data_IF_460829265320
#
_entry.id   IF_460829265320
#
_cell.length_a   1.000
_cell.length_b   1.000
_cell.length_c   1.000
_cell.angle_alpha   90.00
_cell.angle_beta   90.00
_cell.angle_gamma   90.00
#
_symmetry.space_group_name_H-M   'P 1'
#
loop_
_entity.id
_entity.type
_entity.pdbx_description
1 polymer ?
#
# COMPACT_ATOMS: atom_id res chain seq x y z
N UNK A 1 -5.34 -15.05 19.10
CA UNK A 1 -4.68 -13.82 19.33
C UNK A 1 -5.57 -12.79 19.50
N UNK A 2 -6.07 -12.04 19.88
CA UNK A 2 -6.97 -10.98 20.01
C UNK A 2 -7.68 -10.38 18.85
N UNK A 3 -6.33 -10.40 17.76
CA UNK A 3 -6.83 -10.02 16.54
C UNK A 3 -7.91 -10.87 15.38
N UNK A 4 -8.16 -12.19 16.07
CA UNK A 4 -9.48 -12.50 15.49
C UNK A 4 -10.61 -12.56 16.75
N UNK A 5 -10.38 -11.99 17.28
CA UNK A 5 -12.11 -11.41 18.14
C UNK A 5 -12.32 -9.71 17.19
N UNK A 6 -11.55 -9.17 16.69
CA UNK A 6 -11.78 -7.95 15.48
C UNK A 6 -12.00 -7.71 14.20
N UNK A 7 -10.94 -8.78 13.80
CA UNK A 7 -11.23 -9.09 12.22
C UNK A 7 -11.57 -10.53 11.69
N UNK A 8 -12.77 -10.87 11.61
CA UNK A 8 -12.96 -12.13 11.00
C UNK A 8 -12.69 -13.19 10.32
N UNK A 9 -11.51 -12.45 9.79
CA UNK A 9 -10.57 -13.24 9.24
C UNK A 9 -8.54 -12.48 9.33
N UNK A 10 -8.34 -12.58 10.54
CA UNK A 10 -7.04 -11.82 10.86
C UNK A 10 -5.49 -12.37 10.16
N UNK A 11 -4.92 -11.61 9.06
CA UNK A 11 -3.66 -11.92 8.20
C UNK A 11 -2.73 -12.49 9.37
N UNK A 12 -2.55 -11.72 10.73
CA UNK A 12 -1.53 -12.11 11.40
C UNK A 12 -0.49 -11.06 11.16
N UNK A 13 -0.69 -9.96 10.18
CA UNK A 13 0.19 -9.34 9.87
C UNK A 13 0.48 -8.01 10.61
N UNK A 14 -0.82 -7.69 11.35
CA UNK A 14 -0.28 -6.42 11.93
C UNK A 14 0.05 -7.08 13.00
N UNK A 15 0.19 -8.12 14.44
CA UNK A 15 0.98 -8.63 15.15
C UNK A 15 2.06 -9.50 14.76
N UNK A 16 2.56 -9.71 13.89
CA UNK A 16 4.06 -10.43 13.50
C UNK A 16 4.84 -8.45 13.42
N UNK A 17 4.26 -7.65 12.61
CA UNK A 17 5.55 -5.97 12.80
C UNK A 17 5.29 -5.51 13.82
N UNK A 18 4.50 -5.91 14.43
CA UNK A 18 4.58 -5.14 16.24
C UNK A 18 5.69 -5.93 16.53
N UNK A 19 5.95 -7.50 16.58
CA UNK A 19 6.48 -7.78 17.48
C UNK A 19 8.13 -7.68 16.86
N UNK A 20 8.37 -7.71 15.30
CA UNK A 20 9.76 -8.20 14.93
C UNK A 20 9.84 -6.85 14.37
N UNK A 21 9.51 -5.60 14.10
CA UNK A 21 10.01 -4.09 14.07
C UNK A 21 10.27 -4.49 12.19
N UNK A 22 10.76 -3.06 11.89
CA UNK A 22 11.12 -3.29 10.29
C UNK A 22 10.47 -3.63 9.36
N UNK A 23 10.77 -4.12 8.00
CA UNK A 23 9.66 -4.49 6.61
C UNK A 23 9.78 -5.85 6.77
N UNK A 24 8.64 -6.86 6.60
CA UNK A 24 7.60 -7.87 6.59
C UNK A 24 7.34 -8.06 4.79
N UNK A 25 7.87 -9.21 4.63
CA UNK A 25 7.75 -9.31 3.04
C UNK A 25 6.54 -10.45 3.67
N UNK A 26 5.11 -10.51 2.94
CA UNK A 26 4.19 -11.22 3.55
C UNK A 26 3.59 -12.07 1.89
N UNK A 27 3.31 -13.14 2.20
CA UNK A 27 2.57 -13.53 1.20
C UNK A 27 1.44 -14.82 1.90
N UNK A 28 1.01 -15.55 1.54
CA UNK A 28 0.19 -16.35 2.11
C UNK A 28 0.62 -17.43 2.44
N UNK A 29 0.84 -17.53 4.05
CA UNK A 29 1.05 -18.42 5.17
C UNK A 29 2.57 -18.01 4.98
N UNK A 30 3.51 -16.91 4.30
CA UNK A 30 4.97 -17.03 4.90
C UNK A 30 5.07 -15.33 5.35
N UNK A 31 6.18 -15.24 6.27
CA UNK A 31 6.72 -14.00 6.61
C UNK A 31 7.77 -13.79 6.70
N UNK A 32 8.67 -12.94 6.08
CA UNK A 32 9.86 -13.04 5.27
C UNK A 32 10.29 -11.57 6.25
N UNK A 33 11.00 -11.50 7.29
CA UNK A 33 12.04 -10.04 7.65
C UNK A 33 12.46 -9.95 6.38
N UNK A 34 12.38 -8.70 6.47
CA UNK A 34 13.07 -8.19 5.01
C UNK A 34 14.12 -6.81 5.58
N UNK A 35 15.20 -7.38 5.37
CA UNK A 35 16.16 -6.37 5.63
C UNK A 35 16.14 -5.32 4.90
N UNK A 36 16.51 -4.08 5.27
CA UNK A 36 16.27 -2.44 4.78
C UNK A 36 17.99 -1.83 4.72
N UNK A 37 17.93 -1.32 3.63
CA UNK A 37 19.30 -0.67 3.40
C UNK A 37 19.27 0.78 4.88
N UNK A 38 18.17 1.36 4.15
CA UNK A 38 17.51 2.29 4.41
C UNK A 38 16.42 2.69 4.82
N UNK A 39 15.59 3.14 5.99
CA UNK A 39 13.98 3.25 6.41
C UNK A 39 14.11 5.12 5.57
N UNK A 40 12.81 4.22 4.76
CA UNK A 40 12.11 5.40 3.92
C UNK A 40 11.24 6.44 5.40
N UNK A 41 11.74 7.32 5.08
CA UNK A 41 10.72 8.47 5.70
C UNK A 41 9.44 8.59 5.51
N UNK A 42 8.33 8.49 5.86
CA UNK A 42 7.24 8.36 5.30
C UNK A 42 6.18 9.89 6.21
N UNK A 43 5.07 10.28 6.03
CA UNK A 43 3.78 10.88 6.20
C UNK A 43 2.62 9.88 6.29
N UNK A 44 1.94 9.92 7.58
CA UNK A 44 0.46 8.98 7.53
C UNK A 44 -0.48 10.15 7.47
N UNK A 45 -1.37 10.21 6.85
CA UNK A 45 -2.85 11.13 6.60
C UNK A 45 -4.02 10.47 7.16
N UNK A 46 -4.68 10.55 7.63
CA UNK A 46 -6.50 10.16 8.16
C UNK A 46 -7.06 10.61 7.50
N UNK A 47 -7.80 10.10 6.98
CA UNK A 47 -8.96 11.62 5.93
C UNK A 47 -10.48 11.54 7.16
N UNK A 48 -10.24 10.89 8.38
CA UNK A 48 -11.50 10.38 8.97
C UNK A 48 -12.75 10.00 8.22
N UNK A 49 -12.57 9.46 7.37
CA UNK A 49 -13.87 8.68 6.56
C UNK A 49 -14.08 7.54 7.26
N UNK A 50 -15.12 7.31 8.09
CA UNK A 50 -15.42 5.67 8.09
C UNK A 50 -15.65 4.70 6.72
N UNK A 51 -14.69 3.76 7.44
CA UNK A 51 -15.32 2.76 5.60
C UNK A 51 -15.98 1.02 6.55
N UNK A 52 -16.18 0.50 5.47
CA UNK A 52 -16.20 -1.43 5.84
C UNK A 52 -15.10 -2.15 5.03
N UNK A 53 -13.79 -2.68 5.85
CA UNK A 53 -13.09 -3.35 5.45
C UNK A 53 -13.91 -4.49 4.27
N UNK A 54 -14.69 -4.97 4.84
CA UNK A 54 -15.99 -6.27 4.49
C UNK A 54 -16.26 -6.05 3.33
N UNK A 55 -17.40 -5.03 2.68
CA UNK A 55 -17.67 -3.89 1.92
C UNK A 55 -16.52 -3.65 0.85
N UNK A 56 -15.87 -3.45 1.00
CA UNK A 56 -14.90 -3.12 -0.10
C UNK A 56 -14.35 -4.41 -0.53
N UNK A 57 -13.75 -5.39 0.37
CA UNK A 57 -13.64 -6.44 -0.02
C UNK A 57 -14.23 -7.14 -0.81
N UNK A 58 -15.39 -7.33 -0.62
CA UNK A 58 -16.50 -7.71 -1.08
C UNK A 58 -16.49 -7.49 -2.31
N UNK A 59 -16.58 -6.15 -3.07
CA UNK A 59 -16.45 -5.26 -3.82
C UNK A 59 -15.82 -5.40 -5.23
N UNK A 60 -14.14 -5.66 -4.64
CA UNK A 60 -13.10 -5.80 -5.30
C UNK A 60 -13.18 -7.51 -5.91
N UNK A 61 -13.95 -8.08 -5.05
CA UNK A 61 -14.12 -10.00 -5.12
C UNK A 61 -15.18 -10.09 -6.42
N UNK A 62 -16.44 -9.32 -6.25
CA UNK A 62 -17.35 -9.64 -7.21
C UNK A 62 -17.03 -8.64 -8.93
N UNK A 63 -16.16 -7.19 -8.63
CA UNK A 63 -15.44 -7.38 -9.62
C UNK A 63 -14.66 -7.81 -10.42
N UNK A 64 -13.97 -8.13 -10.05
CA UNK A 64 -12.95 -9.83 -9.99
C UNK A 64 -13.67 -11.13 -10.93
N UNK A 65 -14.68 -10.96 -10.27
CA UNK A 65 -15.36 -12.47 -10.86
C UNK A 65 -15.81 -12.20 -12.10
N UNK A 66 -16.17 -10.46 -12.35
CA UNK A 66 -17.04 -10.32 -13.78
C UNK A 66 -16.07 -9.82 -14.71
N UNK A 67 -14.80 -9.27 -14.19
CA UNK A 67 -14.14 -9.13 -15.25
C UNK A 67 -12.64 -9.57 -14.90
N UNK A 68 -12.26 -10.79 -15.06
CA UNK A 68 -11.26 -11.78 -13.90
C UNK A 68 -9.78 -11.48 -14.87
N UNK A 69 -9.93 -11.24 -16.12
CA UNK A 69 -8.57 -10.78 -16.71
C UNK A 69 -8.22 -9.40 -16.65
N UNK A 70 -9.01 -8.66 -17.13
CA UNK A 70 -8.41 -7.02 -16.22
C UNK A 70 -8.08 -6.83 -15.18
N UNK A 71 -8.74 -7.75 -13.94
CA UNK A 71 -8.53 -7.09 -12.43
C UNK A 71 -7.14 -8.08 -12.07
N UNK A 72 -7.19 -8.90 -12.96
CA UNK A 72 -6.05 -10.32 -12.11
C UNK A 72 -4.54 -9.40 -13.11
N UNK A 73 -4.79 -8.71 -14.06
CA UNK A 73 -3.66 -8.26 -15.19
C UNK A 73 -3.31 -6.88 -13.95
N UNK A 74 -4.12 -6.24 -13.21
CA UNK A 74 -3.87 -5.15 -12.39
C UNK A 74 -3.45 -5.67 -11.05
N UNK A 75 -3.64 -7.01 -10.73
CA UNK A 75 -3.02 -7.81 -9.85
C UNK A 75 -1.63 -8.06 -9.72
N UNK A 76 -1.31 -8.56 -11.25
CA UNK A 76 -0.07 -8.78 -11.58
C UNK A 76 0.81 -7.37 -11.58
N UNK A 77 0.33 -6.57 -12.17
CA UNK A 77 1.32 -5.12 -12.19
C UNK A 77 1.62 -4.56 -10.42
N UNK A 78 0.43 -4.60 -9.32
CA UNK A 78 0.45 -4.30 -8.43
C UNK A 78 1.55 -5.26 -7.64
N UNK A 79 1.64 -6.56 -7.88
CA UNK A 79 2.98 -7.52 -7.72
C UNK A 79 4.17 -7.15 -8.14
N UNK A 80 4.22 -6.90 -9.35
CA UNK A 80 5.59 -6.14 -10.26
C UNK A 80 6.13 -4.90 -8.74
N UNK A 81 4.75 -3.57 -8.97
CA UNK A 81 5.48 -2.61 -8.00
C UNK A 81 5.50 -2.79 -6.64
N UNK A 82 5.09 -4.48 -6.09
CA UNK A 82 5.89 -4.49 -4.60
C UNK A 82 7.42 -5.17 -5.02
N UNK A 83 7.99 -6.01 -6.01
CA UNK A 83 8.94 -6.47 -6.18
C UNK A 83 10.15 -5.06 -6.98
N UNK A 84 10.04 -4.42 -7.39
CA UNK A 84 10.53 -3.42 -7.91
C UNK A 84 10.15 -2.21 -6.65
N UNK A 85 9.94 -2.26 -5.63
CA UNK A 85 9.90 -1.37 -4.53
C UNK A 85 10.82 -2.47 -3.57
N UNK A 86 11.02 -3.64 -3.35
CA UNK A 86 12.10 -4.42 -2.51
C UNK A 86 13.58 -4.58 -3.26
N UNK A 87 13.29 -3.66 -4.50
CA UNK A 87 15.05 -3.64 -4.75
C UNK A 87 15.09 -2.65 -4.42
N UNK A 88 14.67 -1.25 -4.70
CA UNK A 88 14.92 -0.12 -4.57
C UNK A 88 15.53 -0.24 -2.34
N UNK A 89 14.95 -0.42 -2.09
CA UNK A 89 15.67 -0.55 -0.77
C UNK A 89 17.08 -1.63 -0.36
N UNK A 90 17.54 -1.72 -1.24
CA UNK A 90 19.14 -2.78 -1.38
C UNK A 90 19.38 -1.65 -2.30
N UNK A 91 19.28 -0.17 -3.01
CA UNK A 91 20.18 0.48 -4.00
C UNK A 91 20.84 1.32 -1.98
N UNK A 92 22.24 1.08 -3.07
CA UNK A 92 23.34 2.41 -2.43
C UNK A 92 23.18 4.01 -2.74
N UNK A 93 22.54 4.44 -4.04
CA UNK A 93 21.97 5.51 -4.35
C UNK A 93 20.64 5.78 -4.19
N UNK A 94 20.35 6.33 -2.86
CA UNK A 94 19.88 7.06 -2.08
C UNK A 94 18.35 8.11 -2.92
N UNK A 95 19.31 8.72 -3.37
CA UNK A 95 18.45 9.93 -4.82
C UNK A 95 17.52 9.43 -5.73
N UNK A 96 18.60 8.74 -6.35
CA UNK A 96 18.34 7.85 -7.84
C UNK A 96 16.75 7.04 -6.83
N UNK A 97 17.08 5.96 -5.88
CA UNK A 97 16.21 5.00 -5.50
C UNK A 97 15.02 5.82 -4.92
N UNK A 98 14.87 6.91 -4.32
CA UNK A 98 13.98 7.99 -4.02
C UNK A 98 13.17 8.50 -4.89
N UNK A 99 13.55 8.72 -6.58
CA UNK A 99 12.72 9.41 -7.20
C UNK A 99 12.23 7.74 -8.13
N UNK A 100 12.62 6.38 -8.30
CA UNK A 100 11.87 5.54 -8.81
C UNK A 100 11.18 5.20 -7.75
N UNK A 101 11.48 4.84 -6.04
CA UNK A 101 10.12 4.51 -5.51
C UNK A 101 9.23 5.56 -5.60
N UNK A 102 8.98 6.86 -5.73
CA UNK A 102 8.33 7.74 -5.90
C UNK A 102 6.94 7.39 -6.79
N UNK A 103 7.58 7.36 -8.45
CA UNK A 103 7.20 6.84 -9.99
C UNK A 103 6.09 5.37 -8.99
N UNK A 104 7.14 4.43 -8.36
CA UNK A 104 6.02 3.24 -7.53
C UNK A 104 5.00 3.45 -6.84
N UNK A 105 5.11 4.42 -6.54
CA UNK A 105 4.03 4.75 -5.38
C UNK A 105 2.63 5.20 -6.08
N UNK A 106 3.01 5.87 -6.73
CA UNK A 106 2.04 6.73 -7.71
C UNK A 106 1.00 5.95 -8.37
N UNK A 107 2.26 4.82 -9.43
CA UNK A 107 1.70 3.82 -10.45
C UNK A 107 1.15 2.53 -9.18
N UNK A 108 1.09 2.40 -8.32
CA UNK A 108 0.57 1.63 -7.47
C UNK A 108 -0.96 1.95 -7.05
N UNK A 109 -0.73 3.69 -6.37
CA UNK A 109 -1.97 4.46 -5.92
C UNK A 109 -2.92 4.39 -7.28
N UNK A 110 -2.36 4.51 -8.50
CA UNK A 110 -3.30 4.57 -9.64
C UNK A 110 -4.22 3.12 -10.33
N UNK A 111 -3.06 1.82 -10.18
CA UNK A 111 -3.62 0.59 -9.66
C UNK A 111 -4.58 0.14 -8.56
N UNK A 112 -4.17 0.67 -7.49
CA UNK A 112 -5.66 0.81 -6.40
C UNK A 112 -7.23 1.39 -6.89
N UNK A 113 -6.61 2.86 -7.22
CA UNK A 113 -7.71 3.48 -8.06
C UNK A 113 -8.52 2.57 -8.87
N UNK A 114 -8.00 2.58 -9.83
CA UNK A 114 -8.91 1.73 -10.76
C UNK A 114 -9.44 0.57 -10.36
N UNK A 115 -9.30 -0.50 -9.36
CA UNK A 115 -10.05 -1.34 -8.61
C UNK A 115 -10.88 -0.95 -7.64
N UNK A 116 -11.32 0.40 -7.75
CA UNK A 116 -12.56 1.33 -7.29
C UNK A 116 -12.37 1.00 -5.86
N UNK A 117 -11.18 1.12 -4.95
CA UNK A 117 -11.06 1.24 -4.06
C UNK A 117 -10.81 2.24 -2.92
N UNK A 118 -10.19 3.82 -3.83
CA UNK A 118 -10.04 5.20 -3.88
C UNK A 118 -11.18 5.89 -3.05
N UNK A 119 -10.89 6.92 -3.07
CA UNK A 119 -11.95 7.93 -2.19
C UNK A 119 -11.88 9.52 -2.94
N UNK A 120 -12.36 10.06 -3.05
CA UNK A 120 -12.38 11.74 -2.90
C UNK A 120 -11.45 12.27 -1.88
N UNK A 121 -11.41 12.24 -0.70
CA UNK A 121 -10.30 12.35 0.27
C UNK A 121 -9.29 11.93 0.53
N UNK A 122 -9.13 10.71 -0.19
CA UNK A 122 -7.97 9.91 -0.35
C UNK A 122 -7.10 10.70 -1.77
N UNK A 123 -7.77 10.86 -3.29
CA UNK A 123 -7.41 11.59 -3.83
C UNK A 123 -7.17 12.97 -3.81
N UNK A 124 -7.35 13.83 -2.70
CA UNK A 124 -7.61 15.24 -2.69
C UNK A 124 -6.00 15.06 -1.92
N UNK A 125 -5.67 14.03 -0.97
CA UNK A 125 -4.78 14.04 -0.44
C UNK A 125 -3.12 13.29 -1.15
N UNK A 126 -3.57 12.94 -2.69
CA UNK A 126 -2.75 12.58 -3.06
C UNK A 126 -2.35 13.85 -4.34
N UNK A 127 -3.43 14.36 -4.53
CA UNK A 127 -3.19 15.21 -5.23
C UNK A 127 -2.64 16.87 -4.25
N UNK A 128 -2.89 16.91 -3.19
CA UNK A 128 -2.18 17.78 -2.45
C UNK A 128 -0.37 16.72 -2.24
N UNK A 129 -0.21 16.08 -2.12
CA UNK A 129 0.99 15.92 -2.11
C UNK A 129 1.69 15.70 -3.42
N UNK A 130 1.06 15.46 -4.76
CA UNK A 130 1.32 15.68 -6.04
C UNK A 130 2.06 17.39 -6.11
N UNK A 131 1.34 18.40 -5.58
CA UNK A 131 1.53 19.34 -6.02
C UNK A 131 2.64 19.94 -5.51
N UNK A 132 3.17 19.54 -4.30
CA UNK A 132 4.72 19.77 -3.64
C UNK A 132 5.69 18.89 -4.00
N UNK A 133 5.46 18.16 -5.08
CA UNK A 133 6.50 17.15 -5.94
C UNK A 133 6.69 16.01 -4.63
N UNK A 134 5.83 15.41 -4.25
CA UNK A 134 6.05 14.23 -3.08
C UNK A 134 4.83 13.00 -3.76
N UNK A 135 4.95 12.14 -3.65
CA UNK A 135 4.06 10.73 -3.85
C UNK A 135 3.39 10.22 -2.77
N UNK A 136 2.09 9.77 -2.75
CA UNK A 136 1.40 9.25 -1.86
C UNK A 136 0.38 8.22 -2.49
N UNK A 137 0.03 7.27 -1.51
CA UNK A 137 -0.68 6.11 -1.78
C UNK A 137 -1.95 6.13 -0.71
N UNK A 138 -2.88 5.04 -0.87
CA UNK A 138 -4.02 4.65 -0.01
C UNK A 138 -3.27 3.79 0.94
N UNK A 139 -3.32 3.43 2.01
CA UNK A 139 -2.88 2.31 2.67
C UNK A 139 -4.38 1.43 3.50
N UNK A 140 -3.72 0.57 3.61
CA UNK A 140 -4.71 -1.06 4.07
C UNK A 140 -6.03 -0.72 3.06
N UNK A 141 -7.77 -1.00 3.54
CA UNK A 141 -8.61 -1.17 2.20
C UNK A 141 -8.99 -0.46 1.49
N UNK A 142 -8.49 0.87 1.63
CA UNK A 142 -8.97 1.97 0.90
C UNK A 142 -10.61 2.52 1.32
N UNK A 143 -10.84 3.60 0.18
CA UNK A 143 -12.54 3.84 0.43
C UNK A 143 -12.41 5.23 1.60
N UNK A 144 -11.05 5.97 2.22
CA UNK A 144 -10.79 6.54 3.11
C UNK A 144 -10.16 5.71 4.07
N UNK A 145 -9.95 6.04 5.47
CA UNK A 145 -8.58 5.77 6.06
C UNK A 145 -7.87 6.28 5.97
N UNK A 146 -6.43 6.13 6.07
CA UNK A 146 -5.41 6.84 5.78
C UNK A 146 -4.63 6.60 4.74
N UNK A 147 -3.86 7.60 4.53
CA UNK A 147 -2.54 7.96 2.78
C UNK A 147 -1.44 7.69 3.46
N UNK A 148 -0.77 6.94 2.92
CA UNK A 148 1.30 7.39 3.24
C UNK A 148 1.89 8.60 2.04
N UNK A 149 2.51 9.20 2.35
CA UNK A 149 2.70 10.32 1.85
C UNK A 149 4.51 9.68 1.69
N UNK A 150 5.16 9.70 0.67
CA UNK A 150 6.52 9.52 0.76
C UNK A 150 7.54 10.58 0.72
N UNK A 151 8.57 10.94 1.65
CA UNK A 151 8.99 11.81 2.22
C UNK A 151 10.68 11.83 1.44
N UNK A 152 11.64 12.67 1.13
CA UNK A 152 12.78 11.99 0.16
C UNK A 152 13.64 11.89 1.69
N UNK A 153 14.41 11.46 1.56
CA UNK A 153 15.84 10.95 1.96
C UNK A 153 16.54 12.22 2.73
N UNK A 154 16.77 11.92 3.85
CA UNK A 154 17.96 12.84 4.51
C UNK A 154 18.84 13.21 4.45
#
# INVERSE_FOLDING_TARGET
>A
TCENIFHSRSSGIDTTVIIEGGLIKYEPGNFEPFQINHSPRILLVETHVERSTAQLVEFVRCRRERLTEIVDGVMSALEKCVHKWLELFQSEDLQDSYKQQREVVEINQHLLASLGVSHATLDAIVSAASEVGLSAKLTGAGGGGCAMVLLPPR
#
